data_IF_587039417931
#
_entry.id   IF_587039417931
#
_cell.length_a   1.000
_cell.length_b   1.000
_cell.length_c   1.000
_cell.angle_alpha   90.00
_cell.angle_beta   90.00
_cell.angle_gamma   90.00
#
_symmetry.space_group_name_H-M   'P 1'
#
loop_
_entity.id
_entity.type
_entity.pdbx_description
1 polymer ?
#
# COMPACT_ATOMS: atom_id res chain seq x y z
N UNK A 1 -1.51 -41.90 78.22
CA UNK A 1 -2.85 -41.37 77.85
C UNK A 1 -1.79 -41.25 76.28
N UNK A 2 -2.62 -42.05 75.08
CA UNK A 2 -1.42 -41.85 73.73
C UNK A 2 -2.89 -41.36 72.97
N UNK A 3 -2.94 -39.80 72.66
CA UNK A 3 -4.20 -39.28 71.96
C UNK A 3 -3.66 -39.72 70.35
N UNK A 4 -5.08 -40.33 69.45
CA UNK A 4 -4.80 -40.30 68.28
C UNK A 4 -4.49 -39.55 67.38
N UNK A 5 -3.43 -39.56 66.33
CA UNK A 5 -3.24 -38.03 65.84
C UNK A 5 -4.59 -38.47 64.68
N UNK A 6 -5.51 -37.33 64.08
CA UNK A 6 -6.34 -36.63 63.18
C UNK A 6 -6.03 -37.29 61.67
N UNK A 7 -6.40 -37.80 60.97
CA UNK A 7 -6.53 -38.45 59.31
C UNK A 7 -6.03 -37.14 58.65
N UNK A 8 -5.05 -37.20 57.73
CA UNK A 8 -4.87 -36.26 57.20
C UNK A 8 -5.82 -36.21 55.63
N UNK A 9 -6.24 -34.96 55.43
CA UNK A 9 -7.14 -34.52 54.29
C UNK A 9 -6.23 -34.21 53.37
N UNK A 10 -7.18 -35.71 52.63
CA UNK A 10 -6.09 -35.72 50.82
C UNK A 10 -6.83 -34.20 49.96
N UNK A 11 -6.61 -33.12 49.21
CA UNK A 11 -7.48 -32.73 48.80
C UNK A 11 -8.23 -33.64 47.51
N UNK A 12 -9.70 -33.23 47.05
CA UNK A 12 -10.17 -33.79 46.20
C UNK A 12 -9.23 -34.17 44.59
N UNK A 13 -9.83 -35.03 43.96
CA UNK A 13 -8.98 -35.21 42.82
C UNK A 13 -9.46 -34.14 41.49
N UNK A 14 -8.90 -33.22 40.87
CA UNK A 14 -8.66 -32.33 39.68
C UNK A 14 -9.53 -32.85 38.92
N UNK A 15 -11.06 -32.69 38.51
CA UNK A 15 -12.20 -32.95 37.35
C UNK A 15 -10.93 -33.06 36.51
N UNK A 16 -11.16 -33.80 35.02
CA UNK A 16 -10.89 -33.64 33.97
C UNK A 16 -11.60 -32.87 33.23
N UNK A 17 -10.85 -31.90 32.01
CA UNK A 17 -10.97 -30.75 31.77
C UNK A 17 -11.53 -31.53 29.96
N UNK A 18 -12.30 -31.41 30.13
CA UNK A 18 -13.01 -31.94 28.46
C UNK A 18 -12.29 -31.14 27.27
N UNK A 19 -11.57 -31.24 26.53
CA UNK A 19 -10.62 -31.28 25.36
C UNK A 19 -11.51 -30.27 24.36
N UNK A 20 -11.70 -28.88 24.64
CA UNK A 20 -12.50 -28.28 23.89
C UNK A 20 -12.74 -28.10 22.28
N UNK A 21 -13.68 -28.86 21.59
CA UNK A 21 -13.21 -28.70 20.38
C UNK A 21 -13.97 -28.10 19.50
N UNK A 22 -12.92 -27.48 18.47
CA UNK A 22 -13.19 -26.27 17.60
C UNK A 22 -12.93 -24.36 18.48
N UNK A 23 -12.20 -24.58 19.36
CA UNK A 23 -11.92 -23.48 20.41
C UNK A 23 -11.06 -22.48 19.59
N UNK A 24 -9.90 -22.98 18.77
CA UNK A 24 -9.06 -22.16 18.45
C UNK A 24 -10.04 -21.76 16.85
N UNK A 25 -10.85 -22.08 16.09
CA UNK A 25 -11.54 -21.57 15.42
C UNK A 25 -12.84 -20.67 15.45
N UNK A 26 -12.94 -20.81 16.92
CA UNK A 26 -13.63 -19.59 17.40
C UNK A 26 -13.02 -18.36 17.62
N UNK A 27 -12.18 -18.78 18.29
CA UNK A 27 -10.87 -17.14 18.65
C UNK A 27 -10.87 -16.81 17.16
N UNK A 28 -10.21 -17.24 16.12
CA UNK A 28 -9.88 -17.36 14.46
C UNK A 28 -11.04 -16.41 14.30
N UNK A 29 -12.49 -16.88 14.30
CA UNK A 29 -13.16 -15.97 13.74
C UNK A 29 -13.81 -14.78 14.54
N UNK A 30 -13.56 -14.37 15.70
CA UNK A 30 -13.78 -13.42 16.30
C UNK A 30 -12.71 -12.41 15.97
N UNK A 31 -11.16 -12.74 16.13
CA UNK A 31 -10.25 -12.06 15.71
C UNK A 31 -10.66 -11.29 14.27
N UNK A 32 -10.53 -12.59 13.40
CA UNK A 32 -11.01 -11.68 11.71
C UNK A 32 -12.08 -10.77 11.56
N UNK A 33 -13.10 -11.16 12.17
CA UNK A 33 -14.38 -10.18 12.70
C UNK A 33 -14.34 -8.99 13.08
N UNK A 34 -13.34 -8.90 14.44
CA UNK A 34 -13.37 -7.75 15.02
C UNK A 34 -12.00 -6.65 13.84
N UNK A 35 -10.96 -7.29 13.26
CA UNK A 35 -10.10 -6.90 12.40
C UNK A 35 -11.32 -6.52 11.42
N UNK A 36 -12.08 -7.16 10.57
CA UNK A 36 -13.35 -6.71 9.33
C UNK A 36 -13.59 -5.28 9.86
N UNK A 37 -14.24 -4.93 11.40
CA UNK A 37 -15.04 -4.03 11.93
C UNK A 37 -14.15 -2.83 11.99
N UNK A 38 -13.11 -2.55 12.72
CA UNK A 38 -11.61 -1.70 12.48
C UNK A 38 -11.27 -1.37 11.17
N UNK A 39 -11.12 -2.15 10.35
CA UNK A 39 -10.55 -2.08 9.02
C UNK A 39 -11.25 -1.45 8.15
N UNK A 40 -12.65 -1.74 7.83
CA UNK A 40 -13.89 -0.85 7.23
C UNK A 40 -14.02 0.58 6.80
N UNK A 41 -13.08 1.76 7.63
CA UNK A 41 -12.97 2.26 7.21
C UNK A 41 -11.93 3.11 6.17
N UNK A 42 -10.87 2.13 5.87
CA UNK A 42 -9.89 2.20 4.98
C UNK A 42 -10.02 1.45 3.29
N UNK A 43 -10.91 2.09 2.72
CA UNK A 43 -11.14 1.71 1.10
C UNK A 43 -10.16 1.20 0.44
N UNK A 44 -8.73 1.18 0.91
CA UNK A 44 -7.69 0.78 0.30
C UNK A 44 -7.31 -0.79 0.40
N UNK A 45 -7.49 -1.05 1.75
CA UNK A 45 -7.50 -2.65 1.68
C UNK A 45 -8.82 -3.79 1.58
N UNK A 46 -9.46 -3.14 0.91
CA UNK A 46 -11.07 -3.85 0.53
C UNK A 46 -11.22 -5.25 -0.08
N UNK A 47 -9.93 -5.40 -0.86
CA UNK A 47 -9.79 -6.86 -1.13
C UNK A 47 -9.52 -7.80 -0.06
N UNK A 48 -8.44 -7.50 0.48
CA UNK A 48 -7.56 -8.32 1.47
C UNK A 48 -8.94 -8.78 2.64
N UNK A 49 -9.64 -7.28 2.88
CA UNK A 49 -10.71 -7.27 4.06
C UNK A 49 -11.90 -8.27 3.77
N UNK A 50 -12.42 -8.52 2.63
CA UNK A 50 -13.47 -8.98 2.00
C UNK A 50 -13.27 -10.44 2.07
N UNK A 51 -12.11 -10.95 1.52
CA UNK A 51 -11.31 -12.45 1.60
C UNK A 51 -11.35 -12.88 3.11
N UNK A 52 -11.14 -11.83 3.94
CA UNK A 52 -10.48 -12.18 5.26
C UNK A 52 -11.89 -12.40 6.13
N UNK A 53 -12.94 -11.46 5.62
CA UNK A 53 -14.25 -11.44 6.56
C UNK A 53 -14.69 -12.84 5.97
N UNK A 54 -15.37 -13.26 4.21
CA UNK A 54 -16.20 -14.72 4.18
C UNK A 54 -14.84 -15.82 4.74
N UNK A 55 -13.44 -15.65 4.78
CA UNK A 55 -12.60 -16.87 5.51
C UNK A 55 -13.59 -16.78 7.36
N UNK A 56 -13.67 -15.71 7.59
CA UNK A 56 -13.90 -15.45 9.22
C UNK A 56 -15.29 -15.57 9.19
N UNK A 57 -16.11 -15.60 8.63
CA UNK A 57 -17.55 -15.81 8.57
C UNK A 57 -17.83 -17.83 8.28
N UNK A 58 -16.98 -18.09 7.02
CA UNK A 58 -16.61 -19.53 7.04
C UNK A 58 -16.24 -20.54 8.47
N UNK A 59 -15.20 -19.98 8.99
CA UNK A 59 -14.47 -20.18 10.31
C UNK A 59 -15.13 -20.67 11.24
N UNK A 60 -15.83 -19.00 11.29
CA UNK A 60 -17.41 -19.11 12.32
C UNK A 60 -18.33 -20.12 12.56
N UNK A 61 -19.06 -20.44 10.83
CA UNK A 61 -19.97 -21.25 10.74
C UNK A 61 -19.64 -22.89 11.08
N UNK A 62 -18.36 -22.94 10.73
CA UNK A 62 -17.69 -24.28 11.75
C UNK A 62 -17.34 -24.64 13.19
N UNK A 63 -17.10 -23.69 13.66
CA UNK A 63 -16.80 -23.47 14.99
C UNK A 63 -18.37 -22.87 15.69
N UNK A 64 -19.75 -23.31 15.33
CA UNK A 64 -21.03 -23.43 15.52
C UNK A 64 -21.37 -25.17 16.41
N UNK A 65 -20.55 -26.02 15.44
CA UNK A 65 -20.47 -27.46 15.76
C UNK A 65 -19.73 -27.43 17.25
N UNK A 66 -18.94 -26.47 17.72
CA UNK A 66 -17.96 -27.08 18.58
C UNK A 66 -18.40 -26.88 20.40
N UNK A 67 -17.46 -26.44 21.33
CA UNK A 67 -17.96 -26.77 22.68
C UNK A 67 -18.16 -24.90 23.16
N UNK A 68 -17.84 -23.68 22.16
CA UNK A 68 -18.14 -22.47 23.04
C UNK A 68 -19.07 -21.76 21.19
N UNK A 69 -20.38 -21.75 21.33
CA UNK A 69 -21.11 -21.85 20.76
C UNK A 69 -21.24 -20.01 20.96
N UNK A 70 -21.39 -19.54 22.44
CA UNK A 70 -21.38 -18.47 22.22
C UNK A 70 -20.23 -17.79 21.66
N UNK A 71 -19.23 -17.62 21.61
CA UNK A 71 -18.06 -16.98 21.34
C UNK A 71 -17.93 -16.98 19.45
N UNK A 72 -18.28 -18.47 18.89
CA UNK A 72 -18.85 -18.62 17.66
C UNK A 72 -20.27 -17.35 16.85
N UNK A 73 -21.13 -17.85 17.58
CA UNK A 73 -22.16 -16.52 17.67
C UNK A 73 -21.83 -14.92 17.17
N UNK A 74 -21.09 -15.11 18.80
CA UNK A 74 -20.24 -13.36 18.07
C UNK A 74 -19.68 -13.17 17.00
N UNK A 75 -18.63 -14.24 16.68
CA UNK A 75 -17.75 -13.78 15.76
C UNK A 75 -18.46 -13.64 14.48
N UNK A 76 -19.36 -14.71 14.10
CA UNK A 76 -19.98 -14.41 13.12
C UNK A 76 -21.30 -13.62 12.71
N UNK A 77 -21.80 -13.01 14.13
CA UNK A 77 -22.32 -11.17 14.04
C UNK A 77 -21.74 -10.22 13.83
N UNK A 78 -20.55 -10.45 14.19
CA UNK A 78 -19.24 -9.39 13.85
C UNK A 78 -18.84 -9.13 12.11
N UNK A 79 -18.75 -10.53 12.34
CA UNK A 79 -18.77 -10.94 10.12
C UNK A 79 -19.44 -10.23 9.55
N UNK A 80 -20.94 -10.38 9.82
CA UNK A 80 -22.36 -10.03 9.08
C UNK A 80 -22.30 -8.81 9.23
N UNK A 81 -21.83 -7.99 10.48
CA UNK A 81 -21.90 -6.38 10.86
C UNK A 81 -21.13 -5.85 10.04
N UNK A 82 -19.71 -6.56 9.73
CA UNK A 82 -18.84 -6.08 9.14
C UNK A 82 -18.70 -5.91 7.65
N UNK A 83 -20.04 -6.82 7.05
CA UNK A 83 -20.07 -6.87 5.71
C UNK A 83 -21.46 -6.00 5.17
N UNK A 84 -22.41 -6.24 5.93
CA UNK A 84 -23.20 -4.87 6.28
C UNK A 84 -23.25 -3.62 6.21
N UNK A 85 -22.21 -3.27 7.05
CA UNK A 85 -21.52 -1.59 6.91
C UNK A 85 -20.98 -1.65 5.74
N UNK A 86 -20.18 -2.30 5.10
CA UNK A 86 -19.21 -2.54 3.90
C UNK A 86 -20.43 -2.38 2.78
N UNK A 87 -21.54 -2.57 2.61
CA UNK A 87 -22.58 -2.83 1.73
C UNK A 87 -23.37 -1.66 2.05
N UNK A 88 -23.98 -0.72 3.37
CA UNK A 88 -24.34 0.55 3.29
C UNK A 88 -23.80 1.44 2.70
N UNK A 89 -21.93 1.34 3.02
CA UNK A 89 -21.25 2.37 2.52
C UNK A 89 -20.98 2.06 0.54
N UNK A 90 -20.97 1.05 0.34
CA UNK A 90 -21.36 1.27 -1.32
C UNK A 90 -22.13 2.00 -1.60
N UNK A 91 -23.41 1.43 -0.74
CA UNK A 91 -25.06 1.83 -1.20
C UNK A 91 -25.04 3.70 -1.09
N UNK A 92 -24.32 4.33 -0.62
CA UNK A 92 -24.10 5.51 -0.40
C UNK A 92 -23.71 6.00 -1.73
N UNK A 93 -21.99 5.41 -1.75
CA UNK A 93 -21.48 5.37 -3.27
C UNK A 93 -22.03 5.24 -4.56
N UNK A 94 -22.98 4.51 -5.02
CA UNK A 94 -23.92 3.89 -5.80
C UNK A 94 -24.80 5.06 -5.97
N UNK A 95 -25.62 5.27 -4.71
CA UNK A 95 -26.78 6.63 -4.82
C UNK A 95 -25.90 8.19 -5.54
N UNK A 96 -24.76 8.56 -5.06
CA UNK A 96 -24.19 9.45 -5.68
C UNK A 96 -23.75 9.19 -7.15
N UNK A 97 -23.29 8.00 -7.36
CA UNK A 97 -23.33 7.99 -8.57
C UNK A 97 -24.19 7.49 -9.60
N UNK A 98 -25.53 7.47 -9.25
CA UNK A 98 -26.35 7.30 -9.59
C UNK A 98 -27.31 8.72 -10.01
N UNK A 99 -27.12 9.43 -9.27
CA UNK A 99 -27.65 10.53 -9.37
C UNK A 99 -26.85 11.29 -10.39
N UNK A 100 -25.95 11.30 -10.21
CA UNK A 100 -24.83 11.70 -11.35
C UNK A 100 -25.05 11.25 -12.92
N UNK A 101 -25.50 10.01 -12.92
CA UNK A 101 -26.17 9.35 -14.28
C UNK A 101 -27.03 9.56 -14.81
N UNK A 102 -28.21 9.64 -13.82
CA UNK A 102 -29.49 10.44 -14.48
C UNK A 102 -29.41 11.61 -14.89
N UNK A 103 -28.43 12.45 -14.28
CA UNK A 103 -27.98 14.37 -15.01
C UNK A 103 -27.44 13.86 -16.49
N UNK A 104 -27.69 12.73 -17.14
CA UNK A 104 -26.93 12.94 -18.26
C UNK A 104 -27.42 11.67 -19.63
N UNK A 105 -28.95 11.68 -19.67
CA UNK A 105 -29.28 10.93 -19.93
C UNK A 105 -29.74 10.94 -21.33
N UNK A 106 -29.13 10.70 -22.68
CA UNK A 106 -29.31 11.13 -24.06
C UNK A 106 -29.30 9.86 -24.80
N UNK A 107 -29.96 9.16 -24.72
CA UNK A 107 -30.27 7.62 -25.87
C UNK A 107 -29.08 6.70 -25.99
N UNK A 108 -29.76 5.30 -25.71
CA UNK A 108 -29.77 4.06 -26.86
C UNK A 108 -28.53 3.33 -26.40
N UNK A 109 -28.56 2.61 -25.91
CA UNK A 109 -29.53 0.90 -25.82
C UNK A 109 -28.44 0.15 -26.10
N UNK A 110 -28.18 -0.73 -24.86
CA UNK A 110 -28.04 -2.09 -24.77
C UNK A 110 -26.53 -3.20 -24.71
N UNK A 111 -25.85 -3.59 -23.41
CA UNK A 111 -25.28 -4.45 -23.05
C UNK A 111 -24.81 -5.21 -23.92
N UNK A 112 -23.35 -5.78 -23.53
CA UNK A 112 -22.98 -6.28 -21.95
C UNK A 112 -21.28 -6.13 -22.18
N UNK A 113 -20.85 -5.89 -20.56
CA UNK A 113 -19.05 -5.97 -20.58
C UNK A 113 -18.28 -5.01 -21.12
N UNK A 114 -18.05 -3.48 -20.69
CA UNK A 114 -16.89 -3.28 -20.98
C UNK A 114 -16.36 -2.49 -19.62
N UNK A 115 -15.66 -3.37 -19.14
CA UNK A 115 -14.54 -2.81 -17.78
C UNK A 115 -13.79 -1.67 -18.13
N UNK A 116 -14.38 -0.14 -17.41
CA UNK A 116 -13.63 1.18 -17.84
C UNK A 116 -13.73 1.55 -16.42
N UNK A 117 -12.45 2.62 -16.11
CA UNK A 117 -11.43 2.10 -14.99
C UNK A 117 -11.41 2.62 -14.03
N UNK A 118 -10.67 2.67 -12.62
CA UNK A 118 -10.23 3.43 -11.38
C UNK A 118 -10.51 5.02 -11.92
N UNK A 119 -11.08 5.43 -11.65
CA UNK A 119 -11.00 7.42 -11.50
C UNK A 119 -10.53 7.87 -12.73
N UNK A 120 -10.22 8.04 -13.90
CA UNK A 120 -9.16 8.53 -14.60
C UNK A 120 -9.46 10.01 -14.07
N UNK A 121 -8.85 10.54 -13.08
CA UNK A 121 -8.94 11.99 -12.80
C UNK A 121 -8.29 12.53 -14.43
N UNK A 122 -9.51 13.78 -14.90
CA UNK A 122 -9.02 14.14 -16.64
C UNK A 122 -7.30 14.27 -16.96
N UNK A 123 -7.31 13.48 -17.42
CA UNK A 123 -5.97 12.99 -18.26
C UNK A 123 -4.53 14.14 -18.03
N UNK A 124 -4.03 14.10 -17.15
CA UNK A 124 -3.29 14.85 -16.69
C UNK A 124 -1.98 14.74 -17.17
N UNK A 125 -1.36 15.25 -17.67
CA UNK A 125 0.04 15.11 -19.24
C UNK A 125 1.23 14.86 -18.00
N UNK A 126 1.28 13.81 -18.21
CA UNK A 126 2.35 14.09 -17.25
C UNK A 126 3.61 14.53 -17.39
N UNK A 127 4.09 15.63 -16.41
CA UNK A 127 5.40 16.30 -16.39
C UNK A 127 6.48 15.73 -17.18
N UNK A 128 7.13 16.46 -18.13
CA UNK A 128 8.52 15.85 -18.88
C UNK A 128 9.37 16.49 -18.14
N UNK A 129 10.66 16.29 -18.52
CA UNK A 129 11.89 16.72 -18.05
C UNK A 129 11.77 18.33 -18.17
N UNK A 130 12.52 18.78 -16.92
CA UNK A 130 12.75 20.43 -16.49
C UNK A 130 11.46 20.96 -16.28
N UNK A 131 10.51 20.56 -16.03
CA UNK A 131 9.22 20.78 -15.23
C UNK A 131 9.08 20.68 -13.92
N UNK A 132 8.43 21.15 -13.40
CA UNK A 132 8.50 21.35 -11.68
C UNK A 132 6.74 20.25 -11.48
N UNK A 133 6.85 19.41 -10.71
CA UNK A 133 5.56 19.07 -10.41
C UNK A 133 5.28 19.79 -8.41
N UNK A 134 4.56 20.45 -8.30
CA UNK A 134 4.19 20.43 -6.94
C UNK A 134 3.11 20.12 -6.06
N UNK A 135 3.05 19.42 -5.14
CA UNK A 135 2.00 18.85 -4.67
C UNK A 135 0.96 20.00 -4.23
N UNK A 136 -0.09 20.18 -4.07
CA UNK A 136 -0.63 21.33 -2.75
C UNK A 136 -0.20 21.47 -1.34
N UNK A 137 0.29 20.48 -0.84
CA UNK A 137 0.89 21.08 0.37
C UNK A 137 2.16 21.42 0.39
N UNK A 138 2.70 21.88 -0.95
CA UNK A 138 3.70 23.00 -1.55
C UNK A 138 5.31 21.96 -1.14
N UNK A 139 5.22 20.72 -1.24
CA UNK A 139 6.30 20.72 -1.95
C UNK A 139 6.16 20.54 -3.38
N UNK A 140 7.22 20.00 -3.71
CA UNK A 140 7.51 20.37 -4.76
C UNK A 140 8.69 19.15 -5.46
N UNK A 141 8.89 18.68 -6.99
CA UNK A 141 9.93 17.95 -7.34
C UNK A 141 10.53 18.34 -8.72
N UNK A 142 11.86 18.96 -9.14
CA UNK A 142 12.04 19.09 -10.68
C UNK A 142 12.91 17.96 -10.77
N UNK A 143 12.72 17.23 -12.31
CA UNK A 143 13.59 16.50 -12.55
C UNK A 143 14.29 16.95 -13.74
N UNK A 144 15.70 17.17 -13.68
CA UNK A 144 16.33 17.35 -15.23
C UNK A 144 16.53 16.65 -16.17
N UNK A 145 16.69 16.68 -17.59
CA UNK A 145 16.57 16.21 -18.57
C UNK A 145 18.06 14.95 -17.74
N UNK A 146 17.81 14.01 -18.56
CA UNK A 146 18.90 12.77 -18.33
C UNK A 146 19.92 13.18 -19.16
N UNK A 147 21.29 12.97 -18.43
CA UNK A 147 22.47 12.63 -19.21
C UNK A 147 23.57 11.36 -18.74
N UNK A 148 24.07 10.90 -20.37
CA UNK A 148 24.73 9.67 -20.20
C UNK A 148 25.65 9.58 -19.53
N UNK A 149 25.90 8.28 -18.60
CA UNK A 149 26.81 7.91 -17.54
C UNK A 149 27.89 6.80 -18.21
N UNK A 150 28.88 6.45 -17.96
CA UNK A 150 29.51 5.41 -17.64
C UNK A 150 29.71 4.58 -16.63
N UNK A 151 28.69 3.57 -16.42
CA UNK A 151 29.59 2.83 -15.12
C UNK A 151 30.88 2.20 -15.10
N UNK A 152 31.43 2.57 -13.92
CA UNK A 152 32.47 1.85 -13.27
C UNK A 152 32.40 0.48 -13.09
N UNK A 153 33.77 -0.35 -13.20
CA UNK A 153 33.88 -1.58 -13.54
C UNK A 153 33.63 -2.39 -11.94
N UNK A 154 33.34 -1.48 -10.70
CA UNK A 154 32.31 -1.98 -9.66
C UNK A 154 31.29 -1.42 -9.55
N UNK A 155 30.34 -1.02 -10.41
CA UNK A 155 29.04 -0.93 -10.44
C UNK A 155 28.34 -1.88 -10.40
N UNK A 156 26.69 -1.82 -9.90
CA UNK A 156 25.69 -2.45 -10.12
C UNK A 156 24.17 -1.57 -10.61
N UNK A 157 23.74 -2.90 -10.98
CA UNK A 157 24.30 -4.14 -11.38
C UNK A 157 25.41 -4.23 -12.95
N UNK A 158 25.89 -5.58 -12.67
CA UNK A 158 27.19 -5.90 -13.68
C UNK A 158 26.28 -5.90 -15.20
N UNK A 159 27.61 -5.59 -15.67
CA UNK A 159 27.08 -5.43 -17.39
C UNK A 159 25.88 -4.69 -18.02
N UNK A 160 25.64 -3.20 -17.26
CA UNK A 160 25.24 -2.27 -17.73
C UNK A 160 25.35 -1.61 -19.43
N UNK A 161 24.75 -2.28 -20.36
CA UNK A 161 24.45 -1.62 -21.58
C UNK A 161 24.59 -0.39 -22.11
N UNK A 162 24.29 0.51 -21.03
CA UNK A 162 23.96 1.83 -21.31
C UNK A 162 23.12 1.94 -19.68
N UNK A 163 23.84 3.44 -19.21
CA UNK A 163 22.85 4.10 -18.15
C UNK A 163 22.91 5.66 -18.59
N UNK A 164 21.83 6.19 -17.43
CA UNK A 164 21.68 7.65 -18.13
C UNK A 164 21.60 8.18 -16.17
N UNK A 165 21.80 9.06 -15.75
CA UNK A 165 21.60 9.90 -14.69
C UNK A 165 20.93 11.49 -14.86
N UNK A 166 19.96 11.25 -13.88
CA UNK A 166 19.17 12.35 -13.33
C UNK A 166 19.64 13.30 -11.89
N UNK A 167 19.09 14.38 -12.36
CA UNK A 167 19.52 15.37 -11.67
C UNK A 167 18.03 15.70 -10.85
N UNK A 168 17.37 15.23 -9.49
CA UNK A 168 16.50 15.83 -8.97
C UNK A 168 16.58 16.99 -7.98
N UNK A 169 15.76 17.55 -7.94
CA UNK A 169 15.63 18.87 -6.89
C UNK A 169 14.00 18.27 -6.00
N UNK A 170 14.39 18.69 -4.83
CA UNK A 170 13.17 18.65 -3.90
C UNK A 170 13.30 20.26 -3.43
N UNK A 171 11.05 21.08 -3.55
CA UNK A 171 11.92 21.98 -3.25
C UNK A 171 10.87 21.93 -1.88
N UNK A 172 11.12 22.56 -0.29
CA UNK A 172 10.23 21.92 0.50
C UNK A 172 9.44 23.96 0.86
N UNK A 173 8.08 24.03 0.13
CA UNK A 173 7.33 24.71 0.08
C UNK A 173 6.56 24.59 1.53
N UNK A 174 6.64 23.78 2.43
CA UNK A 174 5.35 23.68 3.81
C UNK A 174 6.34 24.31 4.70
N UNK A 175 5.80 24.59 5.66
CA UNK A 175 5.80 24.94 6.88
C UNK A 175 6.52 24.39 8.22
N UNK A 176 6.74 22.96 7.47
CA UNK A 176 7.51 22.18 8.62
C UNK A 176 8.99 21.45 7.62
N UNK A 177 9.69 20.88 8.25
CA UNK A 177 11.21 20.55 8.05
C UNK A 177 10.53 19.15 7.28
N UNK A 178 10.83 18.90 6.10
CA UNK A 178 10.96 17.46 4.87
C UNK A 178 11.93 16.53 4.80
N UNK A 179 11.63 15.46 5.28
CA UNK A 179 12.91 14.54 5.59
C UNK A 179 12.93 13.76 4.01
N UNK A 180 14.02 13.42 2.92
CA UNK A 180 13.80 13.10 2.28
C UNK A 180 13.61 11.60 1.71
N UNK A 181 14.07 11.17 3.27
CA UNK A 181 14.13 9.64 3.33
C UNK A 181 12.39 9.28 3.33
N UNK A 182 11.59 9.79 3.41
CA UNK A 182 10.09 10.04 3.15
C UNK A 182 9.93 9.59 1.87
N UNK A 183 10.64 10.51 0.82
CA UNK A 183 10.52 10.30 -0.36
C UNK A 183 10.29 9.29 -1.32
N UNK A 184 9.17 8.48 -1.38
CA UNK A 184 9.14 6.96 -2.37
C UNK A 184 9.94 7.60 -4.04
N UNK A 185 10.55 6.72 -4.59
CA UNK A 185 11.26 6.49 -5.91
C UNK A 185 11.17 5.77 -6.65
N UNK A 186 12.14 5.03 -6.03
CA UNK A 186 12.63 3.62 -6.62
C UNK A 186 12.00 2.49 -6.91
N UNK A 187 10.94 1.89 -6.79
CA UNK A 187 10.38 0.74 -6.84
C UNK A 187 9.79 0.76 -8.17
N UNK A 188 9.23 1.68 -8.70
CA UNK A 188 8.18 2.10 -9.82
C UNK A 188 8.91 3.31 -11.11
N UNK A 189 10.13 3.49 -10.77
CA UNK A 189 10.78 3.27 -11.78
C UNK A 189 10.48 2.69 -13.21
N UNK A 190 10.44 3.08 -14.24
CA UNK A 190 11.05 2.28 -15.87
C UNK A 190 11.02 2.62 -16.62
N UNK A 191 11.97 1.75 -17.72
CA UNK A 191 12.25 2.16 -18.90
C UNK A 191 11.26 1.19 -19.79
N UNK A 192 10.70 1.64 -21.04
CA UNK A 192 10.18 1.16 -22.00
C UNK A 192 8.83 0.06 -21.37
N UNK A 193 7.87 0.71 -20.52
CA UNK A 193 7.40 0.02 -19.39
C UNK A 193 7.99 -1.63 -18.55
N UNK A 194 9.22 -1.27 -18.76
CA UNK A 194 9.84 -2.36 -17.46
C UNK A 194 10.39 -1.70 -16.47
N UNK A 195 11.09 -2.68 -15.60
CA UNK A 195 11.29 -2.28 -14.44
C UNK A 195 12.81 -1.61 -14.94
N UNK A 196 13.68 -0.72 -14.20
CA UNK A 196 14.95 0.42 -14.47
C UNK A 196 15.47 -0.39 -13.37
N UNK A 197 16.78 -0.60 -13.60
CA UNK A 197 17.72 -1.29 -12.04
C UNK A 197 18.13 0.18 -12.16
N UNK A 198 18.24 0.76 -10.65
CA UNK A 198 19.34 1.80 -10.32
C UNK A 198 20.88 1.31 -10.40
N UNK A 199 21.25 2.43 -10.44
CA UNK A 199 23.00 1.91 -10.91
C UNK A 199 23.80 2.40 -10.16
N UNK A 200 24.44 1.80 -9.41
CA UNK A 200 25.64 2.06 -7.74
C UNK A 200 27.02 2.07 -8.25
N UNK A 201 27.21 2.95 -8.23
CA UNK A 201 28.58 3.28 -9.15
C UNK A 201 29.56 4.22 -7.79
N UNK A 202 29.62 3.64 -6.82
CA UNK A 202 30.28 4.61 -5.95
C UNK A 202 32.15 5.23 -6.13
N UNK A 203 32.41 6.22 -6.50
CA UNK A 203 33.30 6.78 -6.79
C UNK A 203 33.57 6.51 -8.50
N UNK A 204 31.95 6.36 -9.05
CA UNK A 204 32.50 6.31 -10.48
C UNK A 204 31.49 7.28 -11.06
N UNK A 205 31.16 7.69 -12.14
CA UNK A 205 30.39 8.66 -12.91
C UNK A 205 29.00 8.50 -12.89
N UNK A 206 28.68 7.38 -12.71
CA UNK A 206 27.11 7.42 -12.24
C UNK A 206 27.01 7.57 -10.98
N UNK A 207 28.05 7.64 -10.09
CA UNK A 207 27.28 7.91 -8.80
C UNK A 207 26.56 7.00 -8.01
N UNK A 208 26.15 6.12 -6.64
CA UNK A 208 25.70 5.48 -6.11
C UNK A 208 25.13 5.59 -4.85
N UNK A 209 24.95 6.83 -4.65
CA UNK A 209 24.25 7.41 -2.89
C UNK A 209 23.04 8.10 -3.46
N UNK A 210 21.99 7.73 -2.65
CA UNK A 210 21.13 8.47 -2.24
C UNK A 210 21.24 9.21 -0.54
N UNK A 211 21.65 10.28 -0.77
CA UNK A 211 22.17 10.77 0.60
C UNK A 211 20.68 11.45 1.36
N UNK A 212 20.38 11.20 2.15
CA UNK A 212 19.37 11.80 2.64
C UNK A 212 19.88 12.78 3.27
N UNK A 213 18.77 14.26 3.63
CA UNK A 213 18.94 15.18 4.22
C UNK A 213 17.74 15.81 4.62
N UNK A 214 17.53 16.32 5.79
CA UNK A 214 15.99 17.44 6.18
C UNK A 214 16.17 18.35 5.55
N UNK A 215 15.32 18.85 4.86
CA UNK A 215 14.96 20.04 3.83
C UNK A 215 14.17 20.99 5.21
N UNK A 216 14.54 22.43 5.28
CA UNK A 216 14.17 23.25 6.08
C UNK A 216 13.16 23.84 5.25
N UNK A 217 11.60 24.18 5.62
CA UNK A 217 11.04 25.13 5.08
C UNK A 217 11.45 26.47 4.04
N UNK A 218 11.23 26.18 2.79
CA UNK A 218 11.79 27.43 1.90
C UNK A 218 13.34 26.93 0.78
N UNK A 219 13.54 25.85 1.75
CA UNK A 219 14.82 25.40 1.29
C UNK A 219 15.05 24.02 0.29
N UNK A 220 16.11 24.21 -0.55
CA UNK A 220 16.02 23.04 -1.70
C UNK A 220 17.64 22.09 -1.44
N UNK A 221 17.08 20.99 -1.62
CA UNK A 221 17.70 20.03 -2.11
C UNK A 221 18.29 18.89 -3.54
N UNK A 222 19.22 19.00 -3.83
CA UNK A 222 19.35 18.10 -5.25
C UNK A 222 20.30 16.99 -5.09
N UNK A 223 20.11 15.96 -5.58
CA UNK A 223 20.92 14.71 -5.69
C UNK A 223 20.60 14.07 -7.12
N UNK A 224 21.76 13.04 -7.18
CA UNK A 224 21.46 12.72 -8.83
C UNK A 224 21.11 10.94 -8.25
N UNK A 225 20.61 10.17 -9.50
CA UNK A 225 20.30 9.43 -9.41
C UNK A 225 20.52 8.48 -10.93
N UNK A 226 21.01 7.25 -11.35
CA UNK A 226 21.64 6.96 -12.61
C UNK A 226 20.61 5.44 -12.22
N UNK A 227 20.31 4.98 -13.76
CA UNK A 227 19.25 4.40 -14.24
C UNK A 227 19.91 3.19 -15.31
N UNK A 228 19.96 2.22 -14.81
CA UNK A 228 20.33 0.87 -16.50
C UNK A 228 19.25 1.08 -17.46
N UNK A 229 19.55 1.45 -18.36
CA UNK A 229 18.62 1.60 -19.83
C UNK A 229 19.32 0.88 -20.96
N UNK A 230 17.99 0.21 -21.93
CA UNK A 230 18.08 -0.80 -22.94
C UNK A 230 19.11 0.35 -23.87
N UNK A 231 20.14 -0.42 -24.80
CA UNK A 231 21.15 0.15 -26.08
C UNK A 231 20.28 1.15 -26.49
N UNK A 232 18.96 1.73 -27.13
CA UNK A 232 18.41 2.35 -27.84
C UNK A 232 17.77 3.36 -26.87
N UNK A 233 17.36 4.60 -27.16
CA UNK A 233 16.78 5.73 -26.65
C UNK A 233 15.01 4.97 -26.29
N UNK A 234 14.80 4.96 -25.40
CA UNK A 234 13.15 4.88 -25.05
C UNK A 234 12.50 5.68 -23.88
N UNK A 235 11.32 5.02 -23.61
CA UNK A 235 10.88 6.08 -23.14
C UNK A 235 11.34 6.00 -21.21
N UNK A 236 11.32 6.63 -20.52
CA UNK A 236 11.35 6.50 -19.07
C UNK A 236 10.50 7.31 -18.44
N UNK A 237 9.80 6.64 -17.06
CA UNK A 237 8.98 7.26 -16.37
C UNK A 237 10.14 6.95 -14.75
N UNK A 238 9.93 8.67 -14.04
CA UNK A 238 10.47 8.41 -12.46
C UNK A 238 8.93 8.86 -11.88
N UNK A 239 8.76 7.77 -10.70
CA UNK A 239 7.80 8.44 -9.93
C UNK A 239 8.16 8.44 -8.57
N UNK A 240 7.37 9.64 -8.05
CA UNK A 240 7.38 10.78 -7.08
C UNK A 240 6.50 10.18 -6.22
N UNK A 241 6.90 10.13 -4.91
CA UNK A 241 5.39 10.29 -3.34
C UNK A 241 5.80 10.19 -2.32
N UNK A 242 5.41 11.97 -1.81
CA UNK A 242 6.17 12.64 -0.75
C UNK A 242 6.00 11.75 0.37
N UNK A 243 5.00 11.31 0.75
CA UNK A 243 4.71 10.30 1.87
C UNK A 243 3.59 9.48 1.35
N UNK A 244 3.35 8.09 2.04
CA UNK A 244 2.58 6.96 1.89
C UNK A 244 1.33 7.22 1.80
N UNK A 245 0.61 6.95 1.03
CA UNK A 245 -0.65 7.72 0.58
C UNK A 245 -0.98 8.51 -0.42
N UNK A 246 0.30 9.71 -0.53
CA UNK A 246 0.30 11.26 -1.69
C UNK A 246 0.06 10.89 -2.66
N UNK A 247 -0.62 11.40 -3.31
CA UNK A 247 -0.78 11.59 -4.91
C UNK A 247 0.79 11.73 -5.36
N UNK A 248 0.89 10.41 -6.44
CA UNK A 248 2.00 10.13 -7.11
C UNK A 248 2.26 11.13 -8.08
N UNK A 249 3.39 11.90 -8.28
CA UNK A 249 3.72 12.21 -9.89
C UNK A 249 4.74 11.35 -11.02
N UNK A 250 4.18 11.46 -11.94
CA UNK A 250 4.79 10.72 -12.58
C UNK A 250 5.74 11.52 -13.64
N UNK A 251 6.98 11.53 -13.73
CA UNK A 251 7.67 11.93 -14.65
C UNK A 251 8.09 11.49 -16.42
N UNK A 252 7.81 11.70 -17.57
CA UNK A 252 7.92 10.79 -18.38
C UNK A 252 8.46 11.61 -19.53
N UNK A 253 9.45 10.93 -19.93
CA UNK A 253 10.42 11.34 -21.27
C UNK A 253 11.39 10.51 -21.88
N UNK A 254 12.12 11.29 -22.97
CA UNK A 254 13.28 10.18 -23.35
C UNK A 254 14.05 10.37 -22.69
N UNK A 255 14.77 9.14 -22.67
CA UNK A 255 16.11 8.33 -22.27
C UNK A 255 17.07 7.79 -23.16
#
# INVERSE_FOLDING_TARGET
MTYPTPPAYAPPPAAPQKPARFGALAWAALILGIVGVVSSPIIILNNLTAIAAVVGLVLGVIALFGTRKALAVIGVVLCVAAIAFTVIAQQSAVEELDKILDGTTGESGTGVASGTPPKQDALVTPPTWGKRHTWENGLSVDVAAPVACKPGQYSSPPNIVRAVKFKVTITNGTTAAFETALMSMGDDVQFNGQKAERVFDTGGECGGGFDTATVLPGKTYTYEVAYSVGAQPGEMQLVFEPTFNADKAAFVGRA
#
